data_IF_107931063864
#
_entry.id   IF_107931063864
#
_cell.length_a   1.000
_cell.length_b   1.000
_cell.length_c   1.000
_cell.angle_alpha   90.00
_cell.angle_beta   90.00
_cell.angle_gamma   90.00
#
_symmetry.space_group_name_H-M   'P 1'
#
loop_
_entity.id
_entity.type
_entity.pdbx_description
1 polymer ?
#
# COMPACT_ATOMS: atom_id res chain seq x y z
N UNK A 1 2.70 6.24 40.13
CA UNK A 1 1.62 6.12 39.75
C UNK A 1 1.15 7.01 38.31
N UNK A 2 1.76 8.23 38.30
CA UNK A 2 1.56 9.30 37.46
C UNK A 2 2.09 8.88 36.68
N UNK A 3 3.37 8.57 36.47
CA UNK A 3 4.54 8.12 35.18
C UNK A 3 4.03 7.04 34.32
N UNK A 4 3.25 5.55 35.18
CA UNK A 4 2.71 4.98 34.44
C UNK A 4 1.64 5.59 33.73
N UNK A 5 0.85 5.78 34.19
CA UNK A 5 -0.80 6.74 33.26
C UNK A 5 0.19 7.54 32.02
N UNK A 6 0.99 8.23 32.37
CA UNK A 6 1.60 9.47 31.20
C UNK A 6 2.31 8.31 30.16
N UNK A 7 2.78 6.89 30.39
CA UNK A 7 3.18 5.82 29.06
C UNK A 7 2.08 5.34 28.92
N UNK A 8 1.32 4.89 29.61
CA UNK A 8 0.24 3.94 29.07
C UNK A 8 -0.90 4.80 28.25
N UNK A 9 -1.50 5.29 29.03
CA UNK A 9 -2.67 6.41 27.66
C UNK A 9 -2.12 6.89 26.70
N UNK A 10 -0.91 7.36 26.09
CA UNK A 10 -0.87 7.70 24.98
C UNK A 10 -0.51 6.40 23.88
N UNK A 11 0.41 5.13 24.59
CA UNK A 11 0.28 4.00 24.34
C UNK A 11 -0.80 3.31 23.84
N UNK A 12 -1.91 3.29 24.84
CA UNK A 12 -3.19 2.41 24.30
C UNK A 12 -4.04 3.71 23.20
N UNK A 13 -3.92 4.70 23.31
CA UNK A 13 -4.77 5.38 22.06
C UNK A 13 -3.75 5.32 20.67
N UNK A 14 -2.70 5.33 20.83
CA UNK A 14 -1.82 4.45 19.20
C UNK A 14 -2.16 3.41 19.16
N UNK A 15 -2.24 2.45 20.02
CA UNK A 15 -2.66 0.74 18.96
C UNK A 15 -4.46 1.66 18.65
N UNK A 16 -5.48 1.39 20.18
CA UNK A 16 -6.33 1.50 19.15
C UNK A 16 -6.41 2.44 18.00
N UNK A 17 -5.83 3.95 17.87
CA UNK A 17 -6.21 4.79 16.78
C UNK A 17 -5.58 3.82 15.72
N UNK A 18 -4.67 3.52 15.62
CA UNK A 18 -3.31 4.01 14.16
C UNK A 18 -3.47 1.89 13.75
N UNK A 19 -3.78 1.05 14.65
CA UNK A 19 -3.31 -0.21 14.81
C UNK A 19 -4.70 -1.33 14.85
N UNK A 20 -5.29 -0.52 15.60
CA UNK A 20 -6.59 -1.58 15.30
C UNK A 20 -7.47 -1.14 14.16
N UNK A 21 -8.44 -2.25 13.75
CA UNK A 21 -9.31 -2.32 12.49
C UNK A 21 -10.75 -2.12 13.22
N UNK A 22 -10.92 -1.16 14.03
CA UNK A 22 -11.95 -1.06 15.05
C UNK A 22 -13.41 -0.94 14.27
N UNK A 23 -13.05 -0.16 13.30
CA UNK A 23 -14.60 0.08 12.38
C UNK A 23 -14.37 -0.19 10.94
N UNK A 24 -13.19 -0.68 10.15
CA UNK A 24 -12.94 -1.60 9.23
C UNK A 24 -13.00 -3.02 9.73
N UNK A 25 -13.50 -3.89 9.35
CA UNK A 25 -13.78 -5.44 9.18
C UNK A 25 -13.22 -5.67 8.25
N UNK A 26 -12.13 -6.36 8.11
CA UNK A 26 -11.90 -6.90 6.68
C UNK A 26 -12.34 -8.38 6.56
N UNK A 27 -13.96 -8.02 6.17
CA UNK A 27 -14.79 -9.73 5.87
C UNK A 27 -14.84 -9.55 4.73
N UNK A 28 -14.39 -10.96 4.10
CA UNK A 28 -14.60 -10.96 2.45
C UNK A 28 -13.30 -10.59 1.94
N UNK A 29 -12.51 -10.51 0.47
CA UNK A 29 -12.62 -9.80 -0.18
C UNK A 29 -12.50 -8.31 -0.70
N UNK A 30 -11.83 -7.24 -0.12
CA UNK A 30 -12.43 -5.92 -0.57
C UNK A 30 -12.24 -5.80 -1.88
N UNK A 31 -11.39 -6.81 -3.41
CA UNK A 31 -10.94 -6.47 -4.14
C UNK A 31 -11.33 -7.88 -5.14
N UNK A 32 -11.13 -8.11 -6.14
CA UNK A 32 -11.26 -9.47 -7.17
C UNK A 32 -10.36 -9.06 -8.23
N UNK A 33 -9.28 -7.97 -7.73
CA UNK A 33 -7.66 -8.40 -8.49
C UNK A 33 -7.15 -9.81 -8.85
N UNK A 34 -6.50 -9.68 -9.95
CA UNK A 34 -5.49 -11.02 -10.37
C UNK A 34 -4.51 -11.83 -9.61
N UNK A 35 -4.02 -10.45 -9.22
CA UNK A 35 -2.62 -10.81 -8.26
C UNK A 35 -2.80 -9.75 -6.99
N UNK A 36 -2.50 -10.16 -5.65
CA UNK A 36 -2.41 -9.35 -4.52
C UNK A 36 -0.80 -8.92 -4.32
N UNK A 37 -0.71 -7.38 -4.19
CA UNK A 37 0.48 -6.47 -3.62
C UNK A 37 1.14 -6.36 -2.50
N UNK A 38 1.84 -6.82 -1.65
CA UNK A 38 2.04 -6.92 -0.75
C UNK A 38 3.82 -6.55 -0.46
N UNK A 39 4.17 -5.15 -0.15
CA UNK A 39 5.65 -5.10 -0.34
C UNK A 39 6.01 -6.18 0.59
N UNK A 40 7.50 -6.61 0.82
CA UNK A 40 7.80 -7.40 1.41
C UNK A 40 8.86 -6.77 2.08
N UNK A 41 8.57 -7.09 3.54
CA UNK A 41 9.90 -6.70 4.97
C UNK A 41 9.54 -4.79 4.35
N UNK A 42 9.58 -4.67 5.03
CA UNK A 42 10.26 -2.61 4.84
C UNK A 42 10.57 -2.09 3.25
N UNK A 43 10.45 -3.08 2.43
CA UNK A 43 10.84 -2.43 0.68
C UNK A 43 9.53 -1.72 0.66
N UNK A 44 10.10 -0.29 0.08
CA UNK A 44 8.84 0.36 -0.25
C UNK A 44 8.80 0.54 -1.25
N UNK A 45 8.76 -0.36 -2.14
CA UNK A 45 9.48 -0.52 -3.80
C UNK A 45 9.50 -1.85 -4.19
N UNK A 46 8.96 -2.21 -5.51
CA UNK A 46 9.42 -3.33 -5.66
C UNK A 46 8.70 -3.54 -7.25
N UNK A 47 9.83 -4.25 -8.56
CA UNK A 47 9.18 -4.50 -9.44
C UNK A 47 7.77 -5.03 -9.88
N UNK A 48 7.42 -4.55 -10.69
CA UNK A 48 5.86 -4.73 -10.98
C UNK A 48 5.99 -5.69 -12.22
N UNK A 49 6.32 -5.22 -13.22
CA UNK A 49 6.89 -5.64 -14.74
C UNK A 49 7.51 -4.53 -15.51
N UNK A 50 6.45 -5.08 -17.15
CA UNK A 50 7.08 -4.16 -17.80
C UNK A 50 6.01 -3.43 -18.56
N UNK A 51 6.57 -2.30 -18.94
CA UNK A 51 4.84 -1.84 -20.53
C UNK A 51 5.54 -1.98 -21.55
N UNK A 52 4.54 -1.68 -22.57
CA UNK A 52 4.46 -2.35 -23.68
C UNK A 52 5.76 -1.49 -24.46
N UNK A 53 6.57 -0.82 -23.93
CA UNK A 53 7.38 0.15 -24.64
C UNK A 53 8.56 -0.83 -24.56
N UNK A 54 8.94 -1.44 -23.53
CA UNK A 54 9.98 -2.24 -22.47
C UNK A 54 10.64 -1.68 -21.46
N UNK A 55 10.15 -0.31 -20.75
CA UNK A 55 10.32 -0.07 -19.57
C UNK A 55 10.13 -0.93 -18.48
N UNK A 56 11.03 -0.80 -17.47
CA UNK A 56 10.24 -1.65 -16.03
C UNK A 56 9.86 -0.69 -15.13
N UNK A 57 8.78 -0.96 -14.52
CA UNK A 57 7.76 -0.19 -13.90
C UNK A 57 8.38 -0.94 -12.22
N UNK A 58 8.55 -0.12 -11.30
CA UNK A 58 8.71 -0.26 -10.11
C UNK A 58 7.12 0.21 -9.58
N UNK A 59 6.79 -0.37 -8.37
CA UNK A 59 5.51 0.28 -7.44
C UNK A 59 6.46 0.24 -5.98
N UNK A 60 5.81 1.61 -5.64
CA UNK A 60 5.97 2.14 -4.30
C UNK A 60 4.97 2.01 -3.64
N UNK A 61 4.27 1.38 -2.27
CA UNK A 61 3.02 1.44 -1.44
C UNK A 61 3.72 1.21 -0.54
N UNK A 62 2.77 2.24 0.63
CA UNK A 62 2.50 3.05 1.80
C UNK A 62 0.84 2.56 2.22
N UNK A 63 1.07 2.62 3.88
CA UNK A 63 -0.43 2.24 4.40
C UNK A 63 -0.38 2.66 5.76
N UNK A 64 -1.60 2.90 6.23
CA UNK A 64 -1.97 3.02 7.66
C UNK A 64 -3.08 2.87 8.10
N UNK A 65 -2.95 2.83 9.53
CA UNK A 65 -4.49 2.64 9.78
C UNK A 65 -4.68 4.34 11.15
N UNK A 66 -5.45 4.79 10.39
CA UNK A 66 -6.16 5.87 11.20
C UNK A 66 -7.38 6.13 11.78
N UNK A 67 -7.32 6.01 13.12
CA UNK A 67 -9.10 6.12 13.81
C UNK A 67 -9.95 5.16 13.23
N UNK A 68 -9.25 3.96 13.29
CA UNK A 68 -10.05 2.52 12.55
C UNK A 68 -10.00 2.40 11.42
N UNK A 69 -10.03 3.42 10.07
CA UNK A 69 -9.72 3.53 9.04
C UNK A 69 -8.66 3.06 8.36
N UNK A 70 -8.72 2.24 7.16
CA UNK A 70 -7.24 2.22 6.50
C UNK A 70 -7.17 2.54 5.44
N UNK A 71 -5.92 2.90 5.44
CA UNK A 71 -5.53 3.77 4.13
C UNK A 71 -4.16 3.51 3.81
N UNK A 72 -4.56 3.06 2.52
CA UNK A 72 -3.54 3.30 1.46
C UNK A 72 -3.00 4.28 0.15
N UNK A 73 -1.75 3.63 -0.18
CA UNK A 73 -1.35 4.82 -1.11
C UNK A 73 -0.26 3.85 -1.90
N UNK A 74 -0.24 4.44 -3.23
CA UNK A 74 0.90 4.12 -4.35
C UNK A 74 1.40 4.55 -5.35
N UNK A 75 2.34 4.69 -6.01
CA UNK A 75 2.93 5.12 -6.94
C UNK A 75 3.58 4.26 -7.95
N UNK A 76 3.73 4.31 -8.78
CA UNK A 76 3.97 3.95 -10.18
C UNK A 76 5.32 4.88 -10.94
N UNK A 77 6.24 4.44 -11.07
CA UNK A 77 7.44 5.17 -11.89
C UNK A 77 8.12 4.15 -13.34
N UNK A 78 8.51 4.28 -14.27
CA UNK A 78 9.03 3.77 -15.32
C UNK A 78 10.94 4.06 -15.48
N UNK A 79 11.64 3.37 -15.81
CA UNK A 79 12.96 3.16 -15.64
C UNK A 79 13.60 2.85 -17.60
N UNK A 80 14.06 3.48 -18.10
CA UNK A 80 14.70 2.82 -18.82
C UNK A 80 16.10 1.95 -18.81
N UNK A 81 16.96 2.01 -20.13
CA UNK A 81 17.96 1.54 -20.17
C UNK A 81 19.51 2.09 -19.33
N UNK A 82 19.04 3.90 -19.37
CA UNK A 82 19.75 4.62 -19.22
C UNK A 82 19.05 5.16 -17.32
N UNK A 83 18.95 4.57 -16.64
CA UNK A 83 17.88 4.89 -15.39
C UNK A 83 17.46 6.43 -15.43
N UNK A 84 16.95 6.82 -16.36
CA UNK A 84 15.80 7.58 -16.49
C UNK A 84 14.58 7.29 -16.30
N UNK A 85 13.91 7.77 -15.54
CA UNK A 85 12.46 7.61 -14.51
C UNK A 85 11.68 8.33 -14.51
N UNK A 86 10.16 7.84 -15.17
CA UNK A 86 9.46 8.59 -15.67
C UNK A 86 8.28 8.21 -14.23
N UNK A 87 7.61 9.57 -13.67
CA UNK A 87 6.54 9.27 -13.26
C UNK A 87 5.47 8.67 -13.97
N UNK A 88 4.52 7.37 -13.44
CA UNK A 88 3.47 6.94 -14.10
C UNK A 88 1.65 7.25 -13.84
N UNK A 89 2.24 6.96 -12.65
CA UNK A 89 0.92 7.80 -11.69
C UNK A 89 0.46 6.76 -10.50
N UNK A 90 -0.66 7.29 -9.78
CA UNK A 90 -0.47 6.59 -8.25
C UNK A 90 -1.84 7.53 -7.62
N UNK A 91 -1.56 7.29 -6.52
CA UNK A 91 -3.20 7.74 -5.56
C UNK A 91 -2.28 7.66 -4.14
N UNK A 92 -2.72 9.08 -3.73
CA UNK A 92 -2.72 8.63 -1.84
C UNK A 92 -4.28 8.68 -1.19
N UNK A 93 -4.16 8.42 -0.18
CA UNK A 93 -5.44 8.49 0.47
C UNK A 93 -6.35 7.52 0.21
N UNK A 94 -6.10 6.23 0.00
CA UNK A 94 -6.95 5.57 -0.66
C UNK A 94 -7.80 4.30 0.79
N UNK A 95 -8.97 5.01 0.62
CA UNK A 95 -9.88 3.60 0.90
C UNK A 95 -9.95 2.02 0.98
N UNK A 96 -9.88 1.51 2.36
CA UNK A 96 -10.07 0.22 1.60
C UNK A 96 -11.83 -0.35 0.23
N UNK A 97 -11.50 -1.11 -0.78
CA UNK A 97 -12.16 -0.68 -1.65
C UNK A 97 -12.09 0.19 -2.92
N UNK A 98 -11.46 1.08 -2.51
CA UNK A 98 -11.01 2.22 -4.07
C UNK A 98 -10.05 1.31 -5.02
N UNK A 99 -10.92 2.01 -5.82
CA UNK A 99 -9.57 1.32 -7.06
C UNK A 99 -9.40 2.42 -8.13
N UNK A 100 -7.69 2.34 -8.84
CA UNK A 100 -7.90 3.74 -9.38
C UNK A 100 -7.06 2.51 -10.71
N UNK A 101 -7.20 3.25 -11.83
CA UNK A 101 -6.76 2.38 -12.74
C UNK A 101 -5.28 3.43 -13.23
N UNK A 102 -4.30 2.89 -14.19
CA UNK A 102 -3.00 3.36 -14.66
C UNK A 102 -3.20 2.72 -15.67
N UNK A 103 -3.25 3.62 -17.44
CA UNK A 103 -3.08 3.40 -18.17
C UNK A 103 -1.80 2.81 -18.82
N UNK A 104 -1.92 1.85 -19.52
CA UNK A 104 -1.14 0.75 -19.41
C UNK A 104 -0.29 -0.08 -18.84
N UNK A 105 -0.90 0.12 -17.47
CA UNK A 105 -0.02 -1.01 -16.57
C UNK A 105 -1.34 -1.62 -15.93
N UNK A 106 -2.79 -0.81 -15.35
CA UNK A 106 -3.52 -1.67 -14.79
C UNK A 106 -4.16 -1.30 -13.54
N UNK A 107 -5.16 -1.54 -12.91
CA UNK A 107 -6.35 -1.52 -12.16
C UNK A 107 -5.72 -1.88 -10.95
N UNK A 108 -5.35 -0.93 -9.33
CA UNK A 108 -5.11 -1.01 -8.40
C UNK A 108 -6.15 -1.11 -7.24
N UNK A 109 -6.40 -1.60 -6.45
CA UNK A 109 -7.38 -1.57 -5.71
C UNK A 109 -6.40 -1.99 -4.39
N UNK A 110 -7.17 -0.97 -3.41
CA UNK A 110 -6.90 -1.27 -2.16
C UNK A 110 -7.62 -2.17 -1.20
N UNK A 111 -6.83 -3.33 -0.98
CA UNK A 111 -7.43 -4.42 0.03
C UNK A 111 -7.51 -4.19 1.52
N UNK A 112 -6.21 -3.97 2.03
CA UNK A 112 -5.92 -3.88 3.45
C UNK A 112 -4.40 -2.93 3.54
N UNK A 113 -4.89 -2.19 4.65
CA UNK A 113 -3.79 -1.20 5.27
C UNK A 113 -3.53 -1.46 6.96
N UNK A 114 -1.81 -1.85 6.87
CA UNK A 114 -1.25 -1.61 8.47
C UNK A 114 -0.36 -0.57 8.52
N UNK A 115 -0.31 -0.08 10.04
CA UNK A 115 0.25 0.96 10.76
C UNK A 115 1.30 0.12 11.03
N UNK A 116 2.92 0.70 11.32
CA UNK A 116 3.54 0.13 11.92
C UNK A 116 3.76 1.11 13.12
N UNK A 117 3.85 0.76 14.45
CA UNK A 117 3.83 1.45 15.73
C UNK A 117 5.05 1.48 16.43
N UNK A 118 6.25 2.11 16.74
CA UNK A 118 7.15 2.61 17.20
C UNK A 118 7.28 3.43 18.86
N UNK A 119 7.16 2.66 19.78
CA UNK A 119 6.45 3.08 21.16
C UNK A 119 4.91 3.13 21.27
N UNK A 120 4.62 4.29 20.91
CA UNK A 120 3.27 4.99 21.11
C UNK A 120 3.21 6.17 19.80
N UNK A 121 4.47 6.18 18.88
CA UNK A 121 3.91 7.30 17.88
C UNK A 121 4.20 6.13 16.48
N UNK A 122 3.00 6.92 15.95
CA UNK A 122 2.39 5.60 14.45
C UNK A 122 3.38 6.31 13.56
N UNK A 123 3.84 5.30 12.79
CA UNK A 123 4.83 5.23 11.74
C UNK A 123 3.92 4.86 10.41
N UNK A 124 4.69 4.97 9.00
CA UNK A 124 4.12 4.67 8.19
C UNK A 124 3.65 3.40 7.93
N UNK A 125 2.85 2.60 7.89
CA UNK A 125 2.78 0.97 7.82
C UNK A 125 2.87 0.61 5.98
N UNK A 126 2.39 -0.28 5.76
CA UNK A 126 2.39 -0.83 4.58
C UNK A 126 1.12 -1.36 4.00
N UNK A 127 0.58 -1.74 2.81
CA UNK A 127 -0.78 -1.47 2.30
C UNK A 127 -0.59 -3.12 1.39
N UNK A 128 -1.88 -3.64 1.22
CA UNK A 128 -2.34 -5.11 -0.14
C UNK A 128 -3.09 -4.39 -0.56
N UNK A 129 -2.65 -4.36 -2.32
CA UNK A 129 -3.31 -4.21 -3.20
C UNK A 129 -3.63 -5.14 -3.79
N UNK A 130 -4.93 -5.29 -4.60
CA UNK A 130 -5.29 -6.23 -5.87
C UNK A 130 -4.61 -5.24 -7.06
N UNK A 131 -4.46 -6.10 -7.82
CA UNK A 131 -3.36 -5.84 -8.90
C UNK A 131 -4.41 -6.55 -10.28
N UNK A 132 -4.70 -5.70 -11.08
CA UNK A 132 -5.60 -5.99 -12.19
C UNK A 132 -4.66 -5.90 -13.31
N UNK A 133 -3.83 -6.83 -14.27
CA UNK A 133 -2.93 -5.83 -15.32
C UNK A 133 -3.73 -5.80 -16.46
N UNK A 134 -3.74 -4.47 -17.13
CA UNK A 134 -3.98 -4.07 -18.44
C UNK A 134 -3.13 -4.96 -19.05
N UNK A 135 -3.90 -5.72 -20.31
CA UNK A 135 -3.27 -6.86 -21.26
C UNK A 135 -2.33 -6.44 -22.33
N UNK A 136 -1.81 -5.42 -22.13
CA UNK A 136 -0.62 -4.99 -22.68
C UNK A 136 0.80 -4.87 -21.66
N UNK A 137 0.29 -4.52 -20.64
CA UNK A 137 1.80 -5.03 -19.66
C UNK A 137 1.63 -6.34 -19.21
N UNK A 138 3.00 -6.39 -18.92
CA UNK A 138 3.55 -7.93 -19.02
C UNK A 138 4.14 -7.89 -17.04
N UNK A 139 3.08 -8.73 -16.30
CA UNK A 139 3.62 -8.88 -15.04
C UNK A 139 4.59 -9.58 -14.70
N UNK A 140 5.49 -9.46 -13.78
CA UNK A 140 6.15 -10.37 -13.57
C UNK A 140 5.86 -10.77 -12.25
N UNK A 141 5.32 -12.00 -11.89
CA UNK A 141 5.47 -12.51 -10.57
C UNK A 141 6.51 -12.82 -9.64
N UNK A 142 7.55 -12.37 -8.72
CA UNK A 142 8.50 -11.94 -8.30
C UNK A 142 7.91 -13.20 -6.94
N UNK A 143 8.57 -14.18 -6.59
CA UNK A 143 8.94 -15.04 -5.57
C UNK A 143 9.19 -14.50 -4.25
#
# INVERSE_FOLDING_TARGET
AVLVLAFVIPWTYAHIAYSWDWKEKTEGDACTGKYYLTPYDKQRSMRLGTISDGRLVLVGISGEVSMGRQIGSFGLSAFDDNNHSDFLGGARDLHRGDSITVEGVGTFTLKEAHSDIVWFTPNRGTATFCFDPDPTFTFRDFP
#
